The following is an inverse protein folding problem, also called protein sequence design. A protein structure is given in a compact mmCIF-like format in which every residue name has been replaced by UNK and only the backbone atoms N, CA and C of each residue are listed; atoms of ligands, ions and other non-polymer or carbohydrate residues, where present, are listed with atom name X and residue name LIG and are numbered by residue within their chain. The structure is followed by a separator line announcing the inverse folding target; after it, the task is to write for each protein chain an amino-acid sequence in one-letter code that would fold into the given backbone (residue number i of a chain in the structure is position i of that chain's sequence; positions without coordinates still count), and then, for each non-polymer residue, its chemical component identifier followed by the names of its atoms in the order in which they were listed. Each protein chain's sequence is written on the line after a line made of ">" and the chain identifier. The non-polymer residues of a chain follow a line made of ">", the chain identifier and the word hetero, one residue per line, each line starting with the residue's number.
data_IF_420582359107
#
_entry.id   IF_420582359107
#
_cell.length_a   1.000
_cell.length_b   1.000
_cell.length_c   1.000
_cell.angle_alpha   90.00
_cell.angle_beta   90.00
_cell.angle_gamma   90.00
#
_symmetry.space_group_name_H-M   'P 1'
#
loop_
_entity.id
_entity.type
_entity.pdbx_description
1 polymer ?
#
# COMPACT_ATOMS: atom_id res chain seq x y z
N UNK A 1 -25.33 3.29 5.48
CA UNK A 1 -24.78 3.20 4.48
C UNK A 1 -23.64 1.99 4.02
N UNK A 2 -23.55 1.87 2.70
CA UNK A 2 -22.55 0.54 2.17
C UNK A 2 -20.96 1.49 2.18
N UNK A 3 -20.56 0.54 2.44
CA UNK A 3 -18.77 1.39 2.22
C UNK A 3 -18.43 1.63 1.20
N UNK A 4 -18.82 0.89 0.03
CA UNK A 4 -19.10 1.67 -0.83
C UNK A 4 -19.42 2.92 -1.12
N UNK A 5 -20.79 3.14 -1.46
CA UNK A 5 -21.08 4.15 -0.97
C UNK A 5 -20.54 5.51 -0.43
N UNK A 6 -19.85 5.30 1.41
CA UNK A 6 -19.15 5.69 2.09
C UNK A 6 -17.36 6.32 1.20
N UNK A 7 -17.28 5.58 0.02
CA UNK A 7 -15.85 6.35 -0.79
C UNK A 7 -16.23 6.26 -1.99
N UNK A 8 -17.61 6.47 -2.65
CA UNK A 8 -17.81 7.40 -4.18
C UNK A 8 -17.65 8.57 -3.29
N UNK A 9 -17.32 9.67 -2.78
CA UNK A 9 -18.09 10.70 -2.74
C UNK A 9 -16.45 11.05 -2.39
N UNK A 10 -15.16 9.91 -2.35
CA UNK A 10 -13.79 10.77 -2.10
C UNK A 10 -13.30 10.80 -3.30
N UNK A 11 -13.91 10.03 -4.20
CA UNK A 11 -13.21 10.23 -6.13
C UNK A 11 -12.95 11.38 -6.00
N UNK A 12 -11.64 11.80 -6.79
CA UNK A 12 -11.31 13.28 -7.44
C UNK A 12 -11.38 13.45 -8.60
N UNK A 13 -11.80 14.13 -9.61
CA UNK A 13 -11.15 14.50 -11.33
C UNK A 13 -11.17 15.94 -11.26
N UNK A 14 -10.36 15.57 -12.57
CA UNK A 14 -10.13 16.99 -12.98
C UNK A 14 -10.28 17.19 -14.50
N UNK A 15 -10.94 18.56 -14.67
CA UNK A 15 -11.57 18.13 -16.02
C UNK A 15 -10.35 19.19 -16.72
N UNK A 16 -9.87 18.49 -18.00
CA UNK A 16 -8.80 18.91 -18.56
C UNK A 16 -9.02 18.63 -20.43
N UNK A 17 -8.67 20.00 -21.03
CA UNK A 17 -9.23 20.04 -22.54
C UNK A 17 -10.15 19.86 -22.89
N UNK A 18 -11.51 19.72 -21.91
CA UNK A 18 -12.82 19.40 -22.04
C UNK A 18 -13.25 17.68 -21.69
N UNK A 19 -12.45 17.13 -21.38
CA UNK A 19 -11.90 15.13 -20.57
C UNK A 19 -12.05 15.24 -18.97
N UNK A 20 -12.98 14.66 -18.16
CA UNK A 20 -12.68 14.36 -17.29
C UNK A 20 -11.57 13.46 -17.04
N UNK A 21 -10.66 13.72 -16.31
CA UNK A 21 -9.56 12.44 -15.19
C UNK A 21 -9.59 12.20 -14.25
N UNK A 22 -9.79 10.80 -14.01
CA UNK A 22 -9.90 10.74 -12.08
C UNK A 22 -8.36 10.78 -11.63
N UNK A 23 -8.17 11.82 -10.90
CA UNK A 23 -7.03 12.00 -9.91
C UNK A 23 -6.58 11.05 -8.54
N UNK A 24 -7.95 11.12 -8.20
CA UNK A 24 -7.83 10.15 -7.19
C UNK A 24 -8.83 8.85 -6.89
N UNK A 25 -8.98 8.09 -6.52
CA UNK A 25 -9.97 7.06 -6.05
C UNK A 25 -9.44 6.32 -4.93
N UNK A 26 -10.58 6.26 -3.97
CA UNK A 26 -10.17 4.77 -3.05
C UNK A 26 -10.21 3.56 -3.22
N UNK A 27 -9.66 3.01 -2.78
CA UNK A 27 -9.39 1.33 -2.92
C UNK A 27 -8.92 0.93 -2.05
N UNK A 28 -8.40 -0.63 -2.23
CA UNK A 28 -7.68 -1.22 -1.09
C UNK A 28 -6.54 -1.52 -1.60
N UNK A 29 -5.48 -1.52 -0.74
CA UNK A 29 -4.10 -1.87 -1.74
C UNK A 29 -3.35 -2.41 -0.86
N UNK A 30 -2.44 -3.37 -1.54
CA UNK A 30 -0.97 -3.82 -0.33
C UNK A 30 0.21 -3.02 -1.08
N UNK A 31 1.10 -2.43 0.14
CA UNK A 31 2.27 -2.00 -0.06
C UNK A 31 3.14 -2.72 0.18
N UNK A 32 4.48 -3.36 -0.19
CA UNK A 32 5.35 -4.14 0.53
C UNK A 32 6.58 -3.38 0.18
N UNK A 33 7.72 -3.38 1.08
CA UNK A 33 9.21 -2.59 0.98
C UNK A 33 9.95 -3.51 1.25
N UNK A 34 11.09 -3.68 -0.13
CA UNK A 34 11.94 -4.88 0.40
C UNK A 34 13.56 -4.04 0.30
N UNK A 35 14.05 -4.85 1.22
CA UNK A 35 15.70 -4.13 1.29
C UNK A 35 16.90 -5.07 1.12
N UNK A 36 15.83 -6.51 0.05
CA UNK A 36 16.76 -6.91 -0.16
C UNK A 36 17.33 -6.47 -1.87
N UNK A 37 18.19 -7.13 -2.15
CA UNK A 37 19.12 -7.19 -3.63
C UNK A 37 18.24 -6.55 -5.00
N UNK A 38 18.69 -6.31 -5.70
CA UNK A 38 17.31 -6.08 -7.08
C UNK A 38 17.32 -7.50 -7.70
N UNK A 39 18.62 -8.20 -7.86
CA UNK A 39 18.66 -9.46 -8.33
C UNK A 39 17.99 -10.49 -7.68
N UNK A 40 17.82 -10.29 -6.72
CA UNK A 40 17.29 -11.46 -5.40
C UNK A 40 15.64 -11.09 -5.26
N UNK A 41 15.43 -9.44 -5.44
CA UNK A 41 14.08 -9.25 -5.28
C UNK A 41 13.20 -9.52 -6.53
N UNK A 42 13.66 -9.55 -7.51
CA UNK A 42 13.30 -9.66 -9.47
C UNK A 42 12.20 -10.68 -9.46
N UNK A 43 12.95 -12.07 -9.24
CA UNK A 43 12.28 -13.05 -9.64
C UNK A 43 11.13 -13.43 -8.44
N UNK A 44 11.69 -13.02 -7.10
CA UNK A 44 10.22 -13.23 -6.12
C UNK A 44 9.36 -12.28 -6.66
N UNK A 45 9.73 -10.86 -7.06
CA UNK A 45 7.98 -10.18 -7.55
C UNK A 45 7.58 -10.56 -8.82
N UNK A 46 8.33 -11.09 -9.91
CA UNK A 46 7.58 -11.57 -10.74
C UNK A 46 6.69 -12.32 -10.28
N UNK A 47 7.20 -13.57 -9.44
CA UNK A 47 5.91 -14.33 -8.84
C UNK A 47 4.74 -13.82 -7.83
N UNK A 48 5.03 -12.82 -6.92
CA UNK A 48 3.48 -11.75 -6.76
C UNK A 48 3.05 -11.04 -7.91
N UNK A 49 3.76 -10.75 -8.59
CA UNK A 49 2.85 -10.61 -10.22
C UNK A 49 2.17 -11.50 -10.46
N UNK A 50 2.37 -12.68 -10.58
CA UNK A 50 1.80 -13.07 -11.60
C UNK A 50 0.62 -14.05 -10.36
N UNK A 51 0.77 -14.24 -9.29
CA UNK A 51 -0.31 -14.63 -8.21
C UNK A 51 -1.19 -13.72 -8.17
N UNK A 52 -0.87 -12.54 -8.48
CA UNK A 52 -1.72 -11.58 -8.27
C UNK A 52 -2.77 -11.21 -9.78
N UNK A 53 -2.35 -11.20 -10.91
CA UNK A 53 -2.59 -11.49 -12.10
C UNK A 53 -3.93 -12.78 -12.19
N UNK A 54 -3.25 -13.56 -11.47
CA UNK A 54 -4.06 -15.08 -11.86
C UNK A 54 -4.72 -14.97 -10.70
N UNK A 55 -4.49 -13.93 -9.64
CA UNK A 55 -6.28 -13.90 -8.44
C UNK A 55 -7.25 -13.00 -9.25
N UNK A 56 -7.14 -12.11 -9.80
CA UNK A 56 -7.73 -10.88 -10.30
C UNK A 56 -8.62 -10.78 -11.95
N UNK A 57 -7.47 -11.88 -12.42
CA UNK A 57 -8.01 -12.07 -13.77
C UNK A 57 -6.77 -11.83 -14.93
N UNK A 58 -6.41 -12.14 -15.63
CA UNK A 58 -5.00 -11.53 -17.08
C UNK A 58 -5.68 -10.23 -17.85
N UNK A 59 -7.22 -10.36 -18.03
CA UNK A 59 -7.55 -9.55 -18.62
C UNK A 59 -7.81 -8.17 -17.94
N UNK A 60 -8.00 -8.25 -16.85
CA UNK A 60 -8.02 -6.84 -16.03
C UNK A 60 -7.29 -5.77 -16.82
N UNK A 61 -5.29 -6.14 -16.88
CA UNK A 61 -4.90 -4.95 -17.09
C UNK A 61 -5.19 -4.47 -18.41
N UNK A 62 -5.22 -3.11 -18.49
CA UNK A 62 -5.74 -2.61 -20.10
C UNK A 62 -4.28 -2.12 -20.42
N UNK A 63 -3.46 -1.67 -19.60
CA UNK A 63 -2.38 -0.96 -20.25
C UNK A 63 -1.26 -1.03 -19.05
N UNK A 64 0.03 -0.80 -19.80
CA UNK A 64 1.66 -1.16 -19.37
C UNK A 64 2.02 0.21 -19.12
N UNK A 65 3.27 0.77 -18.93
CA UNK A 65 4.13 1.99 -18.84
C UNK A 65 5.07 1.21 -19.82
N UNK A 66 5.75 1.65 -20.71
CA UNK A 66 7.24 1.16 -21.51
C UNK A 66 8.23 2.30 -20.77
N UNK A 67 9.35 1.34 -21.14
CA UNK A 67 11.01 2.08 -20.81
C UNK A 67 10.67 3.38 -21.24
N UNK A 68 10.67 3.91 -22.24
CA UNK A 68 10.46 5.72 -23.00
C UNK A 68 9.21 5.90 -22.22
N UNK A 69 8.66 5.85 -21.14
CA UNK A 69 7.43 6.08 -20.18
C UNK A 69 6.19 6.70 -21.12
N UNK A 70 5.79 5.68 -22.19
CA UNK A 70 4.83 5.71 -22.56
C UNK A 70 3.71 5.19 -22.30
N UNK A 71 2.11 5.05 -22.01
CA UNK A 71 1.58 3.66 -21.76
C UNK A 71 1.11 3.36 -23.26
N UNK A 72 1.30 1.73 -23.26
CA UNK A 72 0.40 0.86 -24.41
C UNK A 72 -0.31 0.08 -23.80
N UNK A 73 -1.74 -0.89 -24.90
CA UNK A 73 -2.17 -1.71 -24.27
C UNK A 73 -1.47 -3.07 -24.18
N UNK A 74 -1.77 -3.27 -22.53
CA UNK A 74 -1.30 -4.72 -21.82
C UNK A 74 -1.85 -5.92 -23.10
N UNK A 75 -0.82 -7.03 -23.55
CA UNK A 75 -1.47 -8.11 -24.09
C UNK A 75 -0.57 -9.25 -23.66
N UNK A 76 -1.55 -10.80 -23.89
CA UNK A 76 -0.72 -11.92 -22.47
C UNK A 76 0.51 -12.13 -23.23
N UNK A 77 0.64 -11.44 -24.37
CA UNK A 77 2.49 -11.45 -24.86
C UNK A 77 3.30 -10.86 -23.74
N UNK A 78 3.14 -9.89 -24.36
CA UNK A 78 3.80 -8.40 -23.19
C UNK A 78 3.79 -9.08 -21.92
N UNK A 79 2.53 -9.47 -20.89
CA UNK A 79 2.38 -9.58 -19.72
C UNK A 79 3.77 -10.70 -19.60
N UNK A 80 3.61 -11.72 -20.23
CA UNK A 80 4.13 -12.88 -20.07
C UNK A 80 6.26 -13.10 -20.23
N UNK A 81 6.61 -11.61 -21.84
CA UNK A 81 7.29 -10.98 -21.64
C UNK A 81 7.87 -10.36 -20.21
N UNK A 82 6.95 -9.50 -19.49
CA UNK A 82 7.51 -8.68 -18.67
C UNK A 82 8.01 -9.87 -17.18
N UNK A 83 7.06 -10.87 -17.14
CA UNK A 83 7.27 -11.94 -16.08
C UNK A 83 8.57 -12.68 -16.70
N UNK A 84 8.68 -13.07 -17.45
CA UNK A 84 10.21 -13.93 -17.85
C UNK A 84 11.43 -12.69 -17.67
N UNK A 85 11.40 -11.77 -18.42
CA UNK A 85 12.26 -10.71 -18.01
C UNK A 85 12.86 -10.40 -16.38
N UNK A 86 12.09 -9.94 -15.76
CA UNK A 86 11.76 -9.81 -14.15
C UNK A 86 12.21 -11.39 -13.45
N UNK A 87 12.09 -12.53 -14.04
CA UNK A 87 12.59 -13.72 -13.48
C UNK A 87 13.90 -13.97 -14.03
N UNK A 88 14.09 -13.41 -14.72
CA UNK A 88 15.99 -13.92 -15.68
C UNK A 88 16.14 -12.44 -15.76
N UNK A 89 16.14 -11.22 -14.66
CA UNK A 89 17.00 -10.12 -14.85
C UNK A 89 18.33 -10.10 -15.08
N UNK A 90 19.27 -9.60 -15.42
CA UNK A 90 20.73 -10.02 -15.69
C UNK A 90 21.36 -9.19 -14.65
N UNK A 91 22.11 -9.42 -14.10
CA UNK A 91 23.03 -9.55 -12.68
C UNK A 91 23.93 -7.95 -12.96
N UNK A 92 23.83 -7.45 -13.96
CA UNK A 92 24.34 -5.86 -14.03
C UNK A 92 23.24 -5.02 -14.72
N UNK A 93 22.17 -5.52 -14.37
CA UNK A 93 20.47 -4.88 -14.00
C UNK A 93 21.01 -3.65 -13.16
N UNK A 94 20.57 -2.51 -13.48
CA UNK A 94 20.46 -0.85 -12.53
C UNK A 94 19.05 -1.06 -12.02
N UNK A 95 18.34 -1.20 -12.66
CA UNK A 95 16.88 -0.82 -12.85
C UNK A 95 16.08 -1.87 -13.28
N UNK A 96 14.51 -2.40 -12.63
CA UNK A 96 13.26 -2.80 -13.21
C UNK A 96 12.10 -2.31 -12.65
N UNK A 97 11.53 -1.81 -13.75
CA UNK A 97 10.00 -1.03 -13.30
C UNK A 97 8.98 -1.89 -14.14
N UNK A 98 7.81 -2.42 -13.09
CA UNK A 98 6.71 -3.00 -13.93
C UNK A 98 5.09 -2.33 -13.23
N UNK A 99 4.44 -1.37 -14.24
CA UNK A 99 3.24 -1.03 -14.08
C UNK A 99 2.05 -1.18 -14.90
N UNK A 100 1.44 -1.52 -14.19
CA UNK A 100 0.19 -2.32 -14.81
C UNK A 100 -0.96 -1.27 -14.64
N UNK A 101 -2.20 -1.54 -15.34
CA UNK A 101 -3.04 -0.51 -14.75
C UNK A 101 -4.61 -1.01 -15.63
N UNK A 102 -5.71 -0.70 -15.01
CA UNK A 102 -7.04 -1.57 -15.76
C UNK A 102 -7.44 -0.35 -16.30
N UNK A 103 -7.01 0.76 -15.84
CA UNK A 103 -7.43 2.54 -16.31
C UNK A 103 -7.06 2.57 -17.76
N UNK A 104 -7.71 3.28 -18.63
CA UNK A 104 -7.43 3.51 -19.84
C UNK A 104 -6.24 5.12 -20.01
N UNK A 105 -5.10 4.86 -20.37
CA UNK A 105 -4.59 6.49 -21.11
C UNK A 105 -4.23 7.16 -20.11
N UNK A 106 -3.75 6.90 -18.94
CA UNK A 106 -3.11 7.38 -17.11
C UNK A 106 -4.29 7.70 -16.44
N UNK A 107 -5.90 7.16 -16.55
CA UNK A 107 -6.43 7.05 -15.81
C UNK A 107 -6.30 6.07 -14.31
N UNK A 108 -6.27 6.50 -13.39
CA UNK A 108 -6.78 5.65 -11.98
C UNK A 108 -7.78 4.73 -12.15
N UNK A 109 -7.25 3.65 -12.57
CA UNK A 109 -8.02 2.04 -12.59
C UNK A 109 -8.71 1.75 -10.82
N UNK A 110 -9.20 0.44 -10.95
CA UNK A 110 -9.39 -0.22 -9.92
C UNK A 110 -8.23 -1.11 -9.52
N UNK A 111 -8.06 -1.70 -9.78
CA UNK A 111 -6.46 -2.76 -10.28
C UNK A 111 -5.16 -1.95 -10.87
N UNK A 112 -4.38 -2.08 -10.36
CA UNK A 112 -3.38 -1.50 -10.20
C UNK A 112 -2.04 -2.44 -10.32
N UNK A 113 -0.91 -2.73 -10.80
CA UNK A 113 0.64 -3.06 -10.06
C UNK A 113 1.82 -2.30 -10.65
N UNK A 114 2.55 -1.47 -9.43
CA UNK A 114 3.79 -1.12 -9.42
C UNK A 114 4.40 -1.78 -8.87
N UNK A 115 5.88 -1.95 -9.22
CA UNK A 115 7.01 -2.31 -9.01
C UNK A 115 7.87 -1.21 -9.49
N UNK A 116 8.81 -1.03 -8.32
CA UNK A 116 9.98 -0.07 -8.61
C UNK A 116 11.36 -0.24 -7.83
N UNK A 117 11.85 -0.79 -8.77
CA UNK A 117 13.43 -1.62 -8.11
C UNK A 117 14.06 -0.96 -8.85
N UNK A 118 15.47 -1.31 -8.39
CA UNK A 118 16.60 -0.79 -8.62
C UNK A 118 18.08 -0.72 -7.68
N UNK A 119 18.82 -1.11 -8.19
CA UNK A 119 20.17 -0.91 -7.58
C UNK A 119 20.28 0.07 -6.73
N UNK A 120 20.85 -0.35 -4.75
CA UNK A 120 20.16 0.86 -3.57
C UNK A 120 21.63 1.28 -3.93
N UNK A 121 21.80 2.61 -4.02
CA UNK A 121 23.12 3.68 -4.05
C UNK A 121 22.73 4.23 -2.68
N UNK A 122 21.59 4.31 -2.09
CA UNK A 122 21.74 5.15 -0.85
C UNK A 122 20.99 4.36 0.18
N UNK A 123 21.53 4.36 1.31
CA UNK A 123 21.38 3.90 2.45
C UNK A 123 19.63 3.81 2.95
N UNK A 124 18.93 4.37 2.50
CA UNK A 124 17.24 4.89 2.61
C UNK A 124 16.26 3.89 2.12
N UNK A 125 16.91 3.71 0.36
CA UNK A 125 15.85 3.25 -0.53
C UNK A 125 16.07 1.85 -0.64
N UNK A 126 14.79 1.20 -0.64
CA UNK A 126 14.11 -0.05 -0.90
C UNK A 126 13.38 -0.13 -2.02
N UNK A 127 13.53 -1.61 -2.55
CA UNK A 127 12.84 -1.81 -3.40
C UNK A 127 10.92 -1.78 -2.92
N UNK A 128 9.95 -1.35 -3.87
CA UNK A 128 8.30 -1.05 -4.10
C UNK A 128 7.83 -2.01 -5.06
N UNK A 129 6.63 -2.94 -4.03
CA UNK A 129 5.57 -3.44 -4.73
C UNK A 129 4.20 -2.90 -4.21
N UNK A 130 3.18 -2.20 -4.88
CA UNK A 130 2.08 -1.89 -4.71
C UNK A 130 1.32 -2.81 -5.41
N UNK A 131 -0.02 -3.26 -5.01
CA UNK A 131 -1.13 -4.10 -5.56
C UNK A 131 -2.36 -3.42 -5.12
N UNK A 132 -3.09 -3.00 -6.45
CA UNK A 132 -4.18 -2.14 -5.85
C UNK A 132 -5.14 -3.11 -6.20
N UNK A 133 -6.63 -2.78 -5.58
CA UNK A 133 -7.73 -3.25 -5.46
C UNK A 133 -8.98 -2.91 -5.73
N UNK A 134 -10.20 -3.08 -6.17
CA UNK A 134 -11.40 -2.85 -6.10
C UNK A 134 -11.52 -1.96 -4.64
N UNK A 135 -12.91 -0.85 -4.46
CA UNK A 135 -13.20 -1.14 -2.56
C UNK A 135 -13.78 -2.05 -2.37
N UNK A 136 -13.94 -2.37 -0.85
CA UNK A 136 -14.93 -3.59 -0.41
C UNK A 136 -15.82 -3.81 -1.29
N UNK A 137 -16.27 -5.31 -1.15
CA UNK A 137 -17.11 -5.15 -3.00
C UNK A 137 -17.88 -5.21 -1.91
N UNK A 138 -18.80 -5.24 -0.80
CA UNK A 138 -19.95 -5.41 -0.15
C UNK A 138 -19.71 -5.01 1.55
N UNK A 139 -20.54 -5.06 2.09
CA UNK A 139 -20.39 -4.63 3.36
C UNK A 139 -20.79 -6.16 4.07
N UNK A 140 -20.70 -6.94 3.37
CA UNK A 140 -20.60 -8.36 4.39
C UNK A 140 -18.98 -8.86 4.47
N UNK A 141 -18.85 -9.79 5.23
CA UNK A 141 -17.54 -9.92 5.77
C UNK A 141 -16.69 -10.81 4.92
N UNK A 142 -17.47 -11.56 4.66
CA UNK A 142 -17.14 -12.77 3.10
C UNK A 142 -15.79 -12.32 2.35
N UNK A 143 -15.36 -11.59 2.27
CA UNK A 143 -14.08 -10.90 1.19
C UNK A 143 -12.85 -11.01 2.08
N UNK A 144 -13.38 -10.71 3.50
CA UNK A 144 -12.25 -9.83 4.79
C UNK A 144 -10.90 -10.67 4.70
N UNK A 145 -11.40 -12.27 4.83
CA UNK A 145 -10.66 -13.69 4.91
C UNK A 145 -9.55 -13.41 3.81
N UNK A 146 -10.28 -13.97 2.51
CA UNK A 146 -9.92 -14.45 1.53
C UNK A 146 -8.61 -13.12 0.99
N UNK A 147 -9.07 -12.10 1.57
CA UNK A 147 -8.23 -10.54 1.17
C UNK A 147 -6.73 -10.71 2.05
N UNK A 148 -7.25 -11.05 3.14
CA UNK A 148 -5.79 -11.24 4.21
C UNK A 148 -5.08 -12.32 4.13
N UNK A 149 -5.24 -13.63 3.76
CA UNK A 149 -5.31 -14.76 3.21
C UNK A 149 -4.17 -14.04 1.79
N UNK A 150 -4.86 -13.70 1.07
CA UNK A 150 -4.47 -13.45 -0.69
C UNK A 150 -3.08 -12.41 0.01
N UNK A 151 -3.16 -11.59 0.93
CA UNK A 151 -2.14 -10.31 1.36
C UNK A 151 -0.89 -11.50 2.29
N UNK A 152 -1.40 -11.96 3.07
CA UNK A 152 -0.03 -13.35 3.48
C UNK A 152 0.44 -14.30 2.48
N UNK A 153 -0.17 -14.52 1.28
CA UNK A 153 0.12 -15.26 -0.13
C UNK A 153 1.50 -14.65 -0.53
N UNK A 154 1.36 -13.03 -0.65
CA UNK A 154 1.78 -12.01 -1.78
C UNK A 154 3.28 -12.39 -0.25
N UNK A 155 2.95 -11.92 0.40
CA UNK A 155 4.41 -11.22 1.66
C UNK A 155 4.81 -12.89 2.12
N UNK A 156 4.21 -13.91 1.81
CA UNK A 156 5.37 -14.77 1.83
C UNK A 156 6.44 -15.44 0.24
N UNK A 157 5.70 -14.71 -0.61
CA UNK A 157 5.99 -14.81 -2.33
C UNK A 157 7.93 -13.68 -2.32
N UNK A 158 7.93 -12.65 -1.38
CA UNK A 158 8.56 -11.69 -1.33
C UNK A 158 9.67 -11.60 -0.13
N UNK A 159 10.91 -11.17 -0.56
CA UNK A 159 11.71 -10.59 0.56
C UNK A 159 11.29 -9.19 1.39
N UNK A 160 10.16 -9.27 1.94
CA UNK A 160 10.12 -7.95 2.57
C UNK A 160 10.60 -7.48 3.79
N UNK A 161 11.14 -6.56 4.29
CA UNK A 161 10.79 -6.03 5.56
C UNK A 161 9.61 -5.50 5.97
N UNK A 162 8.98 -4.48 5.65
CA UNK A 162 7.92 -3.88 5.54
C UNK A 162 6.59 -3.86 5.11
N UNK A 163 5.57 -3.34 5.42
CA UNK A 163 4.21 -3.12 4.69
C UNK A 163 3.08 -2.67 5.45
N UNK A 164 1.93 -2.23 4.52
CA UNK A 164 0.75 -2.24 5.20
C UNK A 164 -0.18 -2.47 3.94
N UNK A 165 -1.69 -3.00 4.07
CA UNK A 165 -2.38 -3.49 3.57
C UNK A 165 -4.05 -2.35 3.99
N UNK A 166 -4.87 -1.81 2.81
CA UNK A 166 -6.03 -1.49 3.66
C UNK A 166 -6.26 -0.38 2.11
N UNK A 167 -7.49 0.57 3.16
CA UNK A 167 -7.79 1.77 2.14
C UNK A 167 -6.77 2.80 1.83
N UNK A 168 -6.90 2.48 0.45
CA UNK A 168 -5.78 4.14 0.03
C UNK A 168 -6.38 4.80 -0.50
N UNK A 169 -5.70 6.40 -1.27
CA UNK A 169 -5.91 7.07 -2.59
C UNK A 169 -5.14 6.41 -3.23
N UNK A 170 -5.78 5.66 -3.93
CA UNK A 170 -5.03 5.19 -5.88
C UNK A 170 -4.80 6.61 -6.58
N UNK A 171 -3.70 7.03 -6.96
CA UNK A 171 -3.70 8.07 -7.85
C UNK A 171 -3.12 8.55 -9.25
N UNK A 172 -3.57 9.49 -10.10
CA UNK A 172 -2.46 9.25 -10.95
C UNK A 172 -0.98 10.11 -11.22
N UNK A 173 -1.12 9.28 -11.63
CA UNK A 173 0.80 8.89 -12.25
C UNK A 173 1.11 10.20 -12.78
N UNK A 174 0.60 10.81 -13.92
CA UNK A 174 0.63 11.78 -14.87
C UNK A 174 0.28 12.94 -14.33
N UNK A 175 -0.70 12.83 -13.25
CA UNK A 175 -1.25 14.56 -12.46
C UNK A 175 -0.54 13.98 -10.96
N UNK A 176 0.47 13.80 -10.62
CA UNK A 176 1.15 13.59 -9.57
C UNK A 176 0.99 14.45 -8.44
N UNK A 177 1.28 15.51 -9.05
CA UNK A 177 0.98 17.18 -8.01
C UNK A 177 -0.13 17.46 -7.69
N UNK A 178 -1.24 17.63 -8.84
CA UNK A 178 -2.61 17.80 -8.29
C UNK A 178 -3.16 16.98 -7.71
N UNK A 179 -2.88 15.15 -7.96
CA UNK A 179 -3.33 14.26 -7.02
C UNK A 179 -3.25 14.38 -5.23
N UNK A 180 -1.51 14.51 -5.57
CA UNK A 180 -0.99 14.30 -4.15
C UNK A 180 -1.55 15.83 -3.59
N UNK A 181 -1.68 16.72 -3.92
CA UNK A 181 -2.78 17.81 -3.50
C UNK A 181 -4.18 17.61 -2.73
N UNK A 182 -4.77 16.82 -3.76
CA UNK A 182 -6.01 16.16 -3.53
C UNK A 182 -5.93 15.42 -2.25
N UNK A 183 -5.03 14.56 -2.10
CA UNK A 183 -5.15 13.56 -1.09
C UNK A 183 -4.44 13.78 0.31
N UNK A 184 -3.50 15.27 0.41
CA UNK A 184 -3.24 16.10 1.48
C UNK A 184 -4.84 16.57 2.30
N UNK A 185 -5.36 17.28 0.99
CA UNK A 185 -7.17 17.47 1.47
C UNK A 185 -7.76 16.60 2.53
N UNK A 186 -7.52 15.21 2.15
CA UNK A 186 -8.58 13.97 2.76
C UNK A 186 -7.92 13.20 3.94
N UNK A 187 -6.20 13.42 3.95
CA UNK A 187 -5.64 12.33 5.06
C UNK A 187 -5.56 13.25 6.39
N UNK A 188 -5.91 14.49 6.45
CA UNK A 188 -6.34 15.24 7.92
C UNK A 188 -7.56 14.52 8.47
N UNK A 189 -8.64 14.58 7.69
CA UNK A 189 -9.73 13.47 8.00
C UNK A 189 -9.99 12.32 7.92
N UNK A 190 -9.64 11.41 7.01
CA UNK A 190 -9.25 10.03 6.69
C UNK A 190 -8.25 9.17 7.58
N UNK A 191 -8.67 9.02 8.72
CA UNK A 191 -7.06 8.13 9.48
C UNK A 191 -6.87 7.05 8.72
N UNK A 192 -7.78 6.35 8.39
CA UNK A 192 -7.66 4.62 7.87
C UNK A 192 -6.88 4.52 6.45
N UNK A 193 -6.31 6.09 5.72
CA UNK A 193 -6.58 5.97 4.61
C UNK A 193 -4.56 5.05 4.12
N UNK A 194 -3.96 4.77 3.33
CA UNK A 194 -3.18 4.88 2.84
C UNK A 194 -2.73 6.18 1.71
N UNK A 195 -1.68 7.04 1.76
CA UNK A 195 -1.37 8.53 0.73
C UNK A 195 -1.23 7.48 -0.55
N UNK A 196 -0.42 6.23 -0.63
CA UNK A 196 -0.04 5.78 -1.71
C UNK A 196 1.36 6.18 -2.25
N UNK A 197 1.93 7.23 -1.33
CA UNK A 197 3.02 8.18 -2.00
C UNK A 197 4.44 7.14 -2.18
N UNK A 198 4.80 6.75 -3.58
CA UNK A 198 5.86 5.95 -3.59
C UNK A 198 7.17 6.12 -3.68
N UNK A 199 7.19 7.22 -3.22
CA UNK A 199 8.56 8.24 -2.91
C UNK A 199 8.94 7.89 -1.41
N UNK A 200 7.99 7.58 -1.07
CA UNK A 200 8.22 6.60 0.66
C UNK A 200 9.49 5.77 0.43
N UNK A 201 9.44 4.92 -0.70
CA UNK A 201 10.56 3.87 -0.94
C UNK A 201 12.01 4.51 -0.64
N UNK A 202 12.06 5.80 -0.84
CA UNK A 202 13.62 6.44 -0.80
C UNK A 202 14.19 6.53 1.08
N UNK A 203 12.56 6.05 2.07
CA UNK A 203 13.55 6.25 3.26
C UNK A 203 12.97 5.25 4.58
N UNK A 204 12.39 4.22 3.31
CA UNK A 204 11.99 3.38 4.37
C UNK A 204 12.86 1.74 4.75
N UNK A 205 13.83 1.97 4.67
CA UNK A 205 14.83 0.81 4.84
C UNK A 205 15.01 1.01 6.60
N UNK A 206 14.59 -0.10 6.79
CA UNK A 206 14.59 -0.80 8.64
C UNK A 206 13.74 0.08 9.37
N UNK A 207 12.87 0.59 8.64
CA UNK A 207 11.36 1.37 9.45
C UNK A 207 10.20 0.40 8.95
N UNK A 208 9.28 1.22 9.85
CA UNK A 208 7.58 0.71 9.03
C UNK A 208 6.87 2.20 8.85
N UNK A 209 6.00 1.62 8.32
CA UNK A 209 5.27 3.00 7.63
C UNK A 209 4.75 3.94 9.12
N UNK A 210 3.30 3.10 9.27
CA UNK A 210 2.39 3.52 10.22
C UNK A 210 1.37 2.55 10.99
N UNK A 211 0.82 2.88 11.87
CA UNK A 211 -0.71 1.97 11.86
C UNK A 211 -1.16 1.94 10.82
N UNK A 212 -1.66 0.93 10.24
CA UNK A 212 -2.66 0.54 8.84
C UNK A 212 -3.71 -0.31 9.47
N UNK A 213 -4.89 -0.85 8.24
CA UNK A 213 -5.76 -1.98 9.02
C UNK A 213 -4.76 -3.14 8.93
N UNK A 214 -3.87 -3.76 7.89
CA UNK A 214 -2.97 -4.53 7.81
C UNK A 214 -1.61 -3.82 8.01
N UNK A 215 -1.20 -4.20 9.07
CA UNK A 215 0.34 -3.96 9.38
C UNK A 215 1.49 -5.26 8.91
N UNK A 216 2.22 -4.99 8.14
CA UNK A 216 3.11 -5.83 7.78
C UNK A 216 4.61 -5.47 8.35
N UNK A 217 5.50 -6.31 9.55
CA UNK A 217 6.69 -6.69 9.88
C UNK A 217 7.28 -7.57 9.55
N UNK A 218 8.46 -7.47 8.72
CA UNK A 218 9.89 -8.64 8.50
C UNK A 218 10.40 -9.01 9.89
N UNK A 219 11.14 -10.15 9.88
CA UNK A 219 12.05 -10.58 10.87
C UNK A 219 12.67 -9.60 12.39
N UNK A 220 13.11 -8.76 11.16
CA UNK A 220 14.52 -7.89 11.98
C UNK A 220 13.49 -6.48 12.39
N UNK A 221 12.55 -6.27 11.98
CA UNK A 221 11.88 -5.22 12.78
C UNK A 221 11.12 -5.96 14.11
N UNK A 222 10.26 -7.22 13.43
CA UNK A 222 10.13 -7.93 14.74
C UNK A 222 10.69 -7.92 15.68
N UNK A 223 11.92 -8.38 15.81
CA UNK A 223 13.36 -8.71 16.66
C UNK A 223 13.27 -6.80 17.12
N UNK A 224 13.47 -5.97 16.83
CA UNK A 224 13.57 -4.45 17.02
C UNK A 224 12.37 -4.01 18.22
N UNK A 225 10.89 -4.78 18.13
CA UNK A 225 10.17 -4.67 18.99
C UNK A 225 10.29 -6.00 19.91
N UNK A 226 11.35 -6.76 20.38
CA UNK A 226 11.38 -7.46 21.10
C UNK A 226 10.87 -8.98 20.94
N UNK A 227 10.68 -9.38 19.45
CA UNK A 227 9.85 -10.47 19.81
C UNK A 227 8.55 -10.11 19.00
N UNK A 228 7.90 -11.49 18.41
CA UNK A 228 6.69 -12.01 18.44
C UNK A 228 5.93 -12.14 19.85
N UNK A 229 6.20 -13.02 21.18
CA UNK A 229 5.51 -12.94 22.16
C UNK A 229 5.69 -11.34 23.03
N UNK A 230 6.55 -10.78 22.90
CA UNK A 230 6.44 -8.91 23.29
C UNK A 230 5.85 -8.04 22.20
N UNK A 231 5.52 -8.43 20.98
CA UNK A 231 4.04 -7.78 19.89
C UNK A 231 3.16 -8.35 20.49
N UNK A 232 2.86 -9.56 20.72
CA UNK A 232 1.79 -10.30 21.02
C UNK A 232 1.02 -9.85 22.80
N UNK A 233 1.71 -9.92 23.55
CA UNK A 233 1.68 -9.56 24.59
C UNK A 233 1.11 -7.64 24.70
N UNK A 234 2.12 -6.83 23.90
CA UNK A 234 1.55 -5.26 23.93
C UNK A 234 0.19 -5.29 22.89
N UNK A 235 -0.13 -6.36 22.09
CA UNK A 235 -1.35 -6.21 21.52
C UNK A 235 -2.22 -7.04 21.51
N UNK A 236 -3.33 -7.35 22.73
CA UNK A 236 -4.23 -8.37 23.40
C UNK A 236 -5.46 -7.90 22.33
N UNK A 237 -5.80 -7.20 21.56
CA UNK A 237 -6.41 -6.78 20.81
C UNK A 237 -6.34 -7.14 19.20
N UNK A 238 -5.35 -6.76 18.87
CA UNK A 238 -5.21 -7.26 17.55
C UNK A 238 -4.82 -9.04 17.48
N UNK A 239 -5.09 -9.11 15.93
CA UNK A 239 -4.69 -10.14 15.39
C UNK A 239 -3.66 -10.45 14.93
N UNK A 240 -2.78 -11.69 15.64
CA UNK A 240 -1.50 -11.64 14.71
C UNK A 240 -1.52 -13.35 14.04
N UNK A 241 -0.82 -12.75 12.08
CA UNK A 241 -0.77 -14.44 11.63
C UNK A 241 0.66 -14.21 11.34
N UNK A 242 1.25 -15.22 12.12
CA UNK A 242 2.63 -15.30 11.23
C UNK A 242 2.74 -15.91 10.21
N UNK A 243 4.72 -15.13 9.34
CA UNK A 243 4.55 -15.30 8.07
C UNK A 243 6.21 -15.74 8.10
N UNK A 244 6.24 -16.32 6.95
CA UNK A 244 7.70 -17.25 6.49
C UNK A 244 8.72 -16.27 7.23
N UNK A 245 8.47 -14.89 6.98
CA UNK A 245 9.65 -13.69 7.28
C UNK A 245 8.82 -12.80 7.98
N UNK A 246 8.07 -13.25 9.01
CA UNK A 246 7.77 -12.17 9.94
C UNK A 246 6.34 -12.16 10.56
N UNK A 247 5.55 -10.92 10.22
CA UNK A 247 3.88 -10.97 10.70
C UNK A 247 3.27 -10.05 10.14
N UNK A 248 1.99 -10.59 10.07
CA UNK A 248 0.55 -9.32 9.84
C UNK A 248 0.05 -9.10 11.24
N UNK A 249 0.24 -7.87 11.60
CA UNK A 249 -1.29 -7.49 12.28
C UNK A 249 -2.10 -6.90 11.90
N UNK A 250 -3.53 -7.51 11.96
CA UNK A 250 -4.83 -6.70 11.45
C UNK A 250 -4.86 -5.59 13.12
N UNK A 251 -5.32 -5.05 12.63
CA UNK A 251 -5.49 -4.15 13.90
C UNK A 251 -7.64 -3.39 13.87
N UNK A 252 -7.87 -3.95 12.85
CA UNK A 252 -9.48 -3.68 12.96
C UNK A 252 -9.99 -4.98 12.46
N UNK A 253 -11.69 -5.48 12.65
CA UNK A 253 -12.24 -6.46 11.54
C UNK A 253 -12.03 -6.39 10.60
N UNK A 254 -12.35 -5.02 10.45
CA UNK A 254 -12.83 -4.42 8.75
C UNK A 254 -11.78 -3.13 8.85
N UNK A 255 -11.24 -2.40 6.99
CA UNK A 255 -10.70 -1.74 7.05
C UNK A 255 -10.96 -0.39 7.04
N UNK A 256 -10.27 0.53 7.90
CA UNK A 256 -11.36 1.97 8.82
C UNK A 256 -11.46 2.77 7.97
N UNK A 257 -11.93 3.42 7.90
CA UNK A 257 -12.55 4.99 7.09
C UNK A 257 -11.58 5.83 8.15
N UNK A 258 -12.14 6.05 8.88
CA UNK A 258 -10.92 6.49 10.44
C UNK A 258 -11.32 8.09 9.71
N UNK A 259 -13.13 8.62 9.71
CA UNK A 259 -13.34 9.51 9.16
C UNK A 259 -13.65 10.18 10.99
N UNK A 260 -12.59 11.75 10.89
CA UNK A 260 -12.40 12.10 12.17
C UNK A 260 -13.45 12.71 12.66
N UNK A 261 -14.64 13.35 11.81
CA UNK A 261 -15.55 14.35 11.38
C UNK A 261 -16.63 13.14 12.49
N UNK A 262 -16.69 11.93 12.40
CA UNK A 262 -17.38 10.83 13.13
C UNK A 262 -16.96 10.08 14.26
N UNK A 263 -15.81 10.64 14.86
CA UNK A 263 -14.55 10.56 15.63
C UNK A 263 -14.06 9.58 15.28
N UNK A 264 -13.97 8.81 14.49
CA UNK A 264 -13.29 7.73 13.91
C UNK A 264 -13.56 6.51 14.80
N UNK A 265 -14.31 6.54 15.06
CA UNK A 265 -15.22 4.72 15.73
C UNK A 265 -14.64 3.67 15.17
N UNK A 266 -14.17 3.43 14.09
CA UNK A 266 -14.10 2.17 13.07
C UNK A 266 -12.85 1.87 13.49
N UNK A 267 -11.76 3.15 14.24
CA UNK A 267 -10.14 2.83 14.24
C UNK A 267 -9.91 1.71 14.67
N UNK A 268 -10.48 0.30 15.59
CA UNK A 268 -10.12 -0.79 16.51
C UNK A 268 -8.93 -0.33 17.02
N UNK A 269 -8.10 -1.33 17.17
CA UNK A 269 -6.97 -0.85 17.84
C UNK A 269 -5.40 -0.31 17.50
N UNK A 270 -6.14 0.30 16.34
CA UNK A 270 -5.22 1.30 15.46
C UNK A 270 -4.13 2.25 16.31
N UNK A 271 -4.34 2.72 17.64
CA UNK A 271 -3.58 3.40 18.37
C UNK A 271 -2.54 2.53 18.84
N UNK A 272 -3.15 1.00 19.53
CA UNK A 272 -2.16 0.24 20.00
C UNK A 272 -0.72 -0.26 19.24
N UNK A 273 -1.12 -0.21 18.14
CA UNK A 273 -0.28 -0.49 17.06
C UNK A 273 0.52 0.63 16.65
N UNK A 274 0.19 1.85 16.58
CA UNK A 274 0.69 3.19 16.00
C UNK A 274 1.85 3.09 17.63
N UNK A 275 1.38 2.42 18.62
CA UNK A 275 1.99 3.16 19.52
C UNK A 275 3.99 1.84 20.23
N UNK A 276 3.03 1.01 19.88
CA UNK A 276 4.23 -0.49 19.33
C UNK A 276 5.02 -0.10 18.04
N UNK A 277 4.72 0.54 17.50
CA UNK A 277 5.41 1.11 16.12
C UNK A 277 6.42 2.19 16.10
N UNK A 278 6.16 2.50 16.95
CA UNK A 278 7.08 4.09 17.16
C UNK A 278 7.91 4.12 17.27
N UNK A 279 9.13 3.25 17.81
CA UNK A 279 10.59 2.84 17.80
C UNK A 279 11.16 2.57 16.93
N UNK A 280 10.23 2.59 15.92
CA UNK A 280 10.77 1.80 14.06
C UNK A 280 9.88 2.76 13.01
N UNK A 281 8.96 3.90 13.62
CA UNK A 281 7.87 4.38 12.32
C UNK A 281 9.65 5.06 11.78
N UNK A 282 8.38 5.30 9.92
CA UNK A 282 9.41 6.55 9.70
C UNK A 282 8.98 7.69 10.32
N UNK A 283 10.13 8.71 9.43
CA UNK A 283 9.89 9.82 10.55
C UNK A 283 10.14 11.09 8.97
N UNK A 284 8.75 11.51 8.93
CA UNK A 284 8.63 12.85 7.80
C UNK A 284 9.55 14.14 7.48
N UNK A 285 10.74 13.50 7.02
CA UNK A 285 11.68 14.73 6.36
C UNK A 285 10.95 14.41 4.97
N UNK A 286 9.64 15.60 4.79
CA UNK A 286 9.88 16.13 3.09
C UNK A 286 8.72 15.20 2.68
N UNK A 287 7.48 14.62 3.36
CA UNK A 287 6.46 14.41 3.01
C UNK A 287 5.38 14.98 3.29
N UNK A 288 4.95 15.63 2.14
CA UNK A 288 3.17 16.22 2.31
C UNK A 288 3.07 17.78 1.80
N UNK A 289 4.05 18.37 1.04
CA UNK A 289 3.82 19.54 0.56
C UNK A 289 1.91 19.85 0.10
N UNK A 290 1.84 20.95 0.33
CA UNK A 290 2.49 22.10 1.42
C UNK A 290 2.08 22.23 2.80
N UNK A 291 2.69 22.13 3.65
CA UNK A 291 2.64 21.86 5.45
C UNK A 291 1.79 22.47 5.88
N UNK A 292 0.80 23.52 5.81
CA UNK A 292 -0.21 24.23 5.74
C UNK A 292 -1.42 23.07 5.39
N UNK A 293 -1.52 22.43 5.02
CA UNK A 293 -2.82 21.32 4.12
C UNK A 293 -2.57 20.45 4.63
N UNK A 294 -1.21 19.68 5.14
CA UNK A 294 -0.84 18.56 5.47
C UNK A 294 0.27 18.11 6.39
N UNK A 295 0.49 18.21 7.61
CA UNK A 295 1.91 18.15 8.24
C UNK A 295 1.91 16.47 8.37
N UNK A 296 2.44 16.08 7.70
CA UNK A 296 2.32 14.41 7.37
C UNK A 296 3.38 13.70 8.75
N UNK A 297 4.28 14.76 10.15
CA UNK A 297 4.80 14.13 11.16
C UNK A 297 3.54 14.10 12.32
N UNK A 298 2.62 15.18 12.24
CA UNK A 298 1.81 15.01 12.91
C UNK A 298 0.36 13.21 12.22
N UNK A 299 0.45 13.59 11.10
CA UNK A 299 -0.32 12.73 10.60
C UNK A 299 0.22 11.09 10.74
N UNK A 300 1.22 11.03 10.60
CA UNK A 300 2.05 9.64 11.28
C UNK A 300 2.05 9.67 12.74
N UNK A 301 2.01 10.72 13.94
CA UNK A 301 1.80 10.26 14.97
C UNK A 301 0.12 10.72 14.99
N UNK A 302 -0.70 10.42 14.21
CA UNK A 302 -2.41 11.09 14.10
C UNK A 302 -2.91 9.65 15.99
N UNK A 303 -2.56 8.83 15.44
CA UNK A 303 -3.10 7.83 16.28
C UNK A 303 -2.13 7.66 18.29
N UNK A 304 -1.13 7.94 17.73
CA UNK A 304 -0.15 8.34 19.30
C UNK A 304 -1.09 8.49 21.00
N UNK A 305 -1.85 9.66 20.85
CA UNK A 305 -2.70 10.30 21.81
C UNK A 305 -4.09 9.31 21.80
N UNK A 306 -4.63 8.73 20.94
CA UNK A 306 -5.82 7.73 20.86
C UNK A 306 -6.42 6.73 21.81
N UNK A 307 -7.03 6.83 22.27
CA UNK A 307 -7.51 4.98 23.01
C UNK A 307 -7.92 4.68 21.62
N UNK A 308 -7.72 3.17 21.83
CA UNK A 308 -8.21 2.28 21.11
C UNK A 308 -9.67 1.79 21.25
N UNK A 309 -10.37 1.70 19.95
CA UNK A 309 -11.98 1.42 20.00
C UNK A 309 -12.29 0.09 20.03
N UNK A 310 -13.45 -0.44 20.23
CA UNK A 310 -13.83 -1.79 19.59
C UNK A 310 -13.23 -2.38 18.79
N UNK A 311 -12.28 -3.91 18.35
CA UNK A 311 -12.04 -4.09 17.30
C UNK A 311 -13.41 -4.53 16.05
N UNK A 312 -14.30 -4.40 16.63
CA UNK A 312 -15.84 -4.74 15.79
C UNK A 312 -16.19 -3.30 15.49
N UNK A 313 -16.21 -2.67 15.66
CA UNK A 313 -16.46 -1.01 15.24
C UNK A 313 -16.65 -0.77 13.55
N UNK A 314 -17.71 -0.29 13.47
CA UNK A 314 -17.78 0.02 11.90
C UNK A 314 -18.22 1.70 11.80
#
# INVERSE_FOLDING_TARGET
>A
MSTTSALEPLTRTLKLKGRDFVLIRPGLTLTLYMDAPLHECAPRCADAVSAYVEHVGPDVFKTYLTDNGYFRPMTPRQLAKDLRNLRNLPADAEDYRVVYSQGDESGVGTHAVYLEAATQDDAGEVQLLRLEFPPPPSDEDAWVEPFIDFVCRIANLVPFQSGNAGLAFKHSWVLESEARKAINQLLPRYHGFDPSFDALRFYMRGRSFGAHWLTLLGTDLVQKLGGQEAIRSALPRAELRPLNQGLVIRAARWPPLGDVNRQGRDIGCLPDVARLLRPIRFEASGLGQPREVFDATVWLARFDDKDSQPWEAR
#
